data_IF_460422631929
#
_entry.id   IF_460422631929
#
_cell.length_a   1.000
_cell.length_b   1.000
_cell.length_c   1.000
_cell.angle_alpha   90.00
_cell.angle_beta   90.00
_cell.angle_gamma   90.00
#
_symmetry.space_group_name_H-M   'P 1'
#
loop_
_entity.id
_entity.type
_entity.pdbx_description
1 polymer ?
#
# COMPACT_ATOMS: atom_id res chain seq x y z
N UNK A 1 -22.25 -5.31 -12.14
CA UNK A 1 -22.67 -3.94 -11.91
C UNK A 1 -20.98 -3.28 -12.07
N UNK A 2 -21.28 -2.26 -12.80
CA UNK A 2 -20.09 -1.47 -13.53
C UNK A 2 -19.15 -1.62 -12.16
N UNK A 3 -17.75 -1.36 -12.69
CA UNK A 3 -16.99 -0.95 -11.83
C UNK A 3 -16.79 0.53 -11.03
N UNK A 4 -17.45 1.29 -12.25
CA UNK A 4 -17.81 2.39 -11.49
C UNK A 4 -19.19 2.85 -10.66
N UNK A 5 -20.11 2.18 -10.43
CA UNK A 5 -20.41 1.84 -9.83
C UNK A 5 -20.71 1.01 -8.53
N UNK A 6 -19.40 0.13 -8.53
CA UNK A 6 -19.00 -0.37 -7.22
C UNK A 6 -18.08 0.28 -6.48
N UNK A 7 -17.63 0.67 -6.89
CA UNK A 7 -16.75 2.05 -5.97
C UNK A 7 -17.17 3.56 -6.02
N UNK A 8 -18.28 3.46 -5.97
CA UNK A 8 -18.70 4.97 -5.65
C UNK A 8 -19.21 5.11 -4.39
N UNK A 9 -19.19 4.21 -3.44
CA UNK A 9 -19.44 4.54 -1.73
C UNK A 9 -18.63 3.75 -1.03
N UNK A 10 -17.95 4.35 -0.15
CA UNK A 10 -17.30 3.75 0.73
C UNK A 10 -17.26 1.64 0.99
N UNK A 11 -18.39 1.84 1.25
CA UNK A 11 -18.53 0.30 1.62
C UNK A 11 -18.71 -0.55 0.29
N UNK A 12 -18.98 0.33 -1.19
CA UNK A 12 -18.96 -0.81 -2.34
C UNK A 12 -17.56 -0.51 -2.52
N UNK A 13 -16.69 0.08 -2.77
CA UNK A 13 -15.15 0.22 -2.87
C UNK A 13 -14.59 -0.79 -1.98
N UNK A 14 -14.61 -1.13 -0.64
CA UNK A 14 -14.18 -1.73 0.27
C UNK A 14 -14.16 -3.28 -0.11
N UNK A 15 -16.05 -3.55 -0.19
CA UNK A 15 -16.23 -4.85 -0.78
C UNK A 15 -15.67 -5.31 -2.17
N UNK A 16 -15.26 -4.44 -3.01
CA UNK A 16 -14.94 -4.57 -4.57
C UNK A 16 -13.11 -4.63 -4.31
N UNK A 17 -12.80 -3.79 -3.31
CA UNK A 17 -11.26 -4.39 -2.75
C UNK A 17 -10.58 -5.99 -2.49
N UNK A 18 -11.49 -6.07 -1.38
CA UNK A 18 -11.47 -7.10 -0.73
C UNK A 18 -11.68 -8.44 -2.14
N UNK A 19 -12.86 -8.13 -2.67
CA UNK A 19 -13.14 -9.62 -3.70
C UNK A 19 -11.82 -9.17 -4.46
N UNK A 20 -11.59 -8.34 -5.15
CA UNK A 20 -10.43 -7.97 -6.11
C UNK A 20 -9.38 -8.83 -5.52
N UNK A 21 -8.82 -8.52 -4.68
CA UNK A 21 -7.29 -9.23 -3.70
C UNK A 21 -7.54 -10.61 -3.51
N UNK A 22 -8.27 -10.76 -3.01
CA UNK A 22 -8.96 -12.40 -2.98
C UNK A 22 -8.77 -13.28 -3.97
N UNK A 23 -9.76 -12.41 -5.20
CA UNK A 23 -9.24 -12.84 -6.65
C UNK A 23 -8.18 -12.94 -6.84
N UNK A 24 -6.96 -12.06 -6.82
CA UNK A 24 -5.20 -12.25 -7.48
C UNK A 24 -4.30 -12.98 -6.30
N UNK A 25 -4.86 -13.41 -5.06
CA UNK A 25 -3.81 -13.17 -4.40
C UNK A 25 -2.69 -14.59 -4.63
N UNK A 26 -3.35 -15.55 -5.08
CA UNK A 26 -2.46 -16.52 -5.24
C UNK A 26 -1.39 -16.92 -6.64
N UNK A 27 -1.72 -15.23 -7.59
CA UNK A 27 -0.22 -14.67 -8.33
C UNK A 27 -0.40 -13.14 -8.26
N UNK A 28 -0.83 -12.70 -7.24
CA UNK A 28 -0.18 -11.38 -6.66
C UNK A 28 1.43 -11.04 -6.98
N UNK A 29 2.33 -11.69 -6.00
CA UNK A 29 3.48 -11.69 -6.29
C UNK A 29 3.79 -11.74 -7.91
N UNK A 30 3.68 -13.00 -8.83
CA UNK A 30 3.84 -12.21 -10.49
C UNK A 30 3.11 -11.93 -11.00
N UNK A 31 2.26 -10.89 -10.70
CA UNK A 31 1.33 -9.57 -11.39
C UNK A 31 1.84 -8.59 -10.70
N UNK A 32 2.79 -8.21 -9.71
CA UNK A 32 3.15 -6.60 -9.65
C UNK A 32 4.34 -6.98 -10.10
N UNK A 33 5.19 -8.27 -10.34
CA UNK A 33 6.53 -8.34 -11.44
C UNK A 33 6.16 -7.78 -12.60
N UNK A 34 5.12 -8.55 -13.35
CA UNK A 34 4.75 -8.11 -14.64
C UNK A 34 4.01 -6.08 -14.83
N UNK A 35 3.72 -6.27 -14.08
CA UNK A 35 3.10 -4.67 -13.96
C UNK A 35 3.84 -3.83 -13.86
N UNK A 36 5.26 -4.03 -13.18
CA UNK A 36 6.50 -3.09 -12.32
C UNK A 36 7.48 -3.61 -13.39
N UNK A 37 7.48 -4.13 -14.82
CA UNK A 37 8.72 -4.72 -15.07
C UNK A 37 9.68 -4.71 -14.65
N UNK A 38 9.40 -5.92 -13.06
CA UNK A 38 10.34 -6.07 -12.32
C UNK A 38 10.90 -5.08 -11.34
N UNK A 39 10.48 -3.76 -11.51
CA UNK A 39 10.96 -2.65 -10.51
C UNK A 39 10.07 -2.74 -9.50
N UNK A 40 9.20 -3.16 -9.10
CA UNK A 40 8.50 -3.53 -7.64
C UNK A 40 9.64 -3.47 -6.47
N UNK A 41 10.58 -4.59 -6.98
CA UNK A 41 11.48 -5.00 -5.98
C UNK A 41 12.46 -3.83 -5.24
N UNK A 42 12.87 -2.88 -6.04
CA UNK A 42 13.97 -1.96 -6.26
C UNK A 42 12.83 -0.74 -5.48
N UNK A 43 11.81 -0.42 -5.99
CA UNK A 43 10.74 0.18 -5.51
C UNK A 43 10.51 0.10 -3.58
N UNK A 44 10.10 -1.22 -3.32
CA UNK A 44 10.12 -1.57 -1.70
C UNK A 44 11.27 -1.59 -1.22
N UNK A 45 12.79 -1.98 -1.70
CA UNK A 45 14.01 -1.64 -1.18
C UNK A 45 14.12 -0.15 -0.50
N UNK A 46 13.69 0.68 -1.55
CA UNK A 46 13.96 2.33 -1.86
C UNK A 46 13.00 2.59 -0.37
N UNK A 47 12.07 2.43 -0.19
CA UNK A 47 11.04 2.61 0.68
C UNK A 47 11.85 1.57 1.85
N UNK A 48 12.29 0.76 2.21
CA UNK A 48 12.78 0.14 3.58
C UNK A 48 14.31 1.04 3.52
N UNK A 49 14.94 1.30 2.62
CA UNK A 49 15.92 1.91 2.94
C UNK A 49 15.87 3.55 3.90
N UNK A 50 14.80 3.88 3.12
CA UNK A 50 14.31 5.15 3.56
C UNK A 50 13.73 4.90 5.13
N UNK A 51 13.39 3.94 5.44
CA UNK A 51 12.37 3.94 6.62
C UNK A 51 13.67 3.10 7.78
N UNK A 52 14.89 3.23 7.35
CA UNK A 52 15.85 3.01 7.92
C UNK A 52 15.89 2.07 9.16
N UNK A 53 15.22 0.76 8.93
CA UNK A 53 14.86 0.07 10.12
C UNK A 53 16.06 0.10 11.26
N UNK A 54 15.93 -0.43 12.21
CA UNK A 54 16.64 -0.95 13.40
C UNK A 54 16.69 -1.74 14.18
N UNK A 55 17.49 -2.54 15.02
CA UNK A 55 17.29 -3.61 15.70
C UNK A 55 16.43 -3.16 16.98
N UNK A 56 15.19 -4.27 17.68
CA UNK A 56 14.78 -3.64 18.55
C UNK A 56 13.26 -2.13 18.04
N UNK A 57 13.71 -2.05 16.94
CA UNK A 57 12.63 -1.24 16.49
C UNK A 57 11.41 -1.85 16.14
N UNK A 58 9.68 -1.32 16.50
CA UNK A 58 8.29 -1.94 16.62
C UNK A 58 7.74 -1.71 15.05
N UNK A 59 7.53 -2.16 14.00
CA UNK A 59 7.20 -1.87 13.06
C UNK A 59 5.77 -2.71 12.72
N UNK A 60 4.68 -1.64 11.60
CA UNK A 60 3.61 -2.61 11.28
C UNK A 60 3.78 -1.99 9.45
N UNK A 61 3.73 -2.84 9.11
CA UNK A 61 3.48 -2.84 7.45
C UNK A 61 2.01 -3.11 7.11
N UNK A 62 1.42 -2.44 6.75
CA UNK A 62 -0.46 -1.98 6.38
C UNK A 62 -0.44 -2.04 5.25
N UNK A 63 -1.55 -3.00 4.52
CA UNK A 63 -1.80 -3.70 3.23
C UNK A 63 -0.57 -4.48 3.04
N UNK A 64 -0.18 -4.65 3.82
CA UNK A 64 1.02 -5.88 3.92
C UNK A 64 1.00 -6.58 2.37
N UNK A 65 -0.12 -7.24 2.31
CA UNK A 65 -0.10 -7.98 0.94
C UNK A 65 0.52 -9.76 1.39
N UNK A 66 1.46 -10.34 0.72
CA UNK A 66 2.10 -11.20 1.09
C UNK A 66 3.14 -11.13 1.69
N UNK A 67 3.15 -10.08 2.36
CA UNK A 67 5.02 -9.53 3.05
C UNK A 67 5.99 -9.06 2.75
N UNK A 68 6.19 -8.37 1.53
CA UNK A 68 7.59 -8.57 1.14
C UNK A 68 7.97 -7.00 1.92
N UNK A 69 7.48 -6.17 1.72
CA UNK A 69 8.46 -4.86 3.42
C UNK A 69 8.34 -5.59 4.61
N UNK A 70 7.41 -5.82 5.34
CA UNK A 70 7.19 -6.68 6.22
C UNK A 70 8.59 -7.89 6.51
N UNK A 71 9.16 -8.55 5.72
CA UNK A 71 10.30 -9.22 5.58
C UNK A 71 11.30 -8.47 5.51
N UNK A 72 11.13 -7.35 4.65
CA UNK A 72 12.34 -6.72 4.46
C UNK A 72 12.94 -5.75 6.12
N UNK A 73 11.95 -5.74 6.13
CA UNK A 73 12.00 -4.65 7.97
C UNK A 73 12.60 -5.55 8.59
N UNK A 74 12.14 -7.04 8.96
CA UNK A 74 12.43 -8.23 9.90
C UNK A 74 13.61 -8.67 9.79
N UNK A 75 14.11 -8.65 8.27
CA UNK A 75 15.36 -9.01 7.81
C UNK A 75 16.36 -7.72 8.63
N UNK A 76 16.21 -6.84 8.57
CA UNK A 76 16.78 -5.38 9.35
C UNK A 76 16.95 -4.98 10.54
N UNK A 77 16.34 -6.11 10.99
CA UNK A 77 16.19 -6.40 12.78
C UNK A 77 15.33 -5.73 13.58
N UNK A 78 14.11 -5.01 12.62
CA UNK A 78 12.53 -5.08 13.36
C UNK A 78 11.59 -6.00 13.38
N UNK A 79 11.15 -5.85 14.91
CA UNK A 79 9.85 -6.36 15.48
C UNK A 79 8.32 -5.93 14.78
N UNK A 80 7.99 -6.89 13.64
CA UNK A 80 7.44 -6.34 12.49
C UNK A 80 5.88 -7.17 12.87
N UNK A 81 4.92 -5.86 13.02
CA UNK A 81 3.30 -6.80 12.34
C UNK A 81 3.06 -6.54 10.89
N UNK A 82 2.58 -7.04 10.61
CA UNK A 82 2.44 -7.06 8.91
C UNK A 82 0.81 -7.44 8.88
N UNK A 83 -0.10 -6.02 8.34
CA UNK A 83 -1.87 -6.14 8.89
C UNK A 83 -2.46 -6.13 7.00
N UNK A 84 -3.22 -7.07 6.97
CA UNK A 84 -3.88 -6.81 5.68
C UNK A 84 -5.80 -7.06 5.94
N UNK A 85 -6.25 -6.85 4.61
CA UNK A 85 -8.53 -6.80 4.76
C UNK A 85 -8.10 -8.33 4.46
N UNK A 86 -7.36 -9.00 3.51
CA UNK A 86 -7.48 -10.03 2.86
C UNK A 86 -6.87 -11.30 3.23
N UNK A 87 -7.75 -12.20 4.15
CA UNK A 87 -7.42 -13.26 4.41
C UNK A 87 -6.94 -14.32 3.89
N UNK A 88 -6.71 -14.57 2.44
CA UNK A 88 -5.85 -15.03 1.58
C UNK A 88 -4.51 -14.52 1.67
N UNK A 89 -4.25 -13.40 1.67
CA UNK A 89 -2.83 -12.50 1.32
C UNK A 89 -2.53 -13.11 2.78
N UNK A 90 -2.90 -13.06 4.37
CA UNK A 90 -2.42 -13.12 5.47
C UNK A 90 -1.66 -14.84 5.32
N UNK A 91 -2.67 -15.59 4.83
CA UNK A 91 -2.60 -16.87 4.43
C UNK A 91 -1.19 -17.54 4.36
N UNK A 92 -0.93 -16.74 2.47
CA UNK A 92 0.38 -16.25 1.73
C UNK A 92 1.41 -16.34 2.58
N UNK A 93 1.39 -14.93 2.90
CA UNK A 93 2.77 -14.40 4.15
C UNK A 93 2.55 -14.87 5.35
N UNK A 94 1.80 -15.91 5.97
CA UNK A 94 2.21 -17.16 6.91
C UNK A 94 2.74 -18.20 6.31
N UNK A 95 2.67 -18.47 5.06
CA UNK A 95 2.94 -19.69 4.57
C UNK A 95 4.72 -19.68 4.25
N UNK A 96 5.02 -18.01 3.89
CA UNK A 96 6.06 -18.12 3.40
C UNK A 96 7.46 -17.81 4.61
N UNK A 97 6.95 -17.22 6.06
CA UNK A 97 7.09 -17.22 7.41
C UNK A 97 7.38 -18.44 8.01
N UNK A 98 6.16 -19.37 8.00
CA UNK A 98 7.24 -20.96 8.56
C UNK A 98 8.40 -21.26 8.60
N UNK A 99 8.85 -20.85 7.95
CA UNK A 99 10.53 -21.39 7.89
C UNK A 99 11.03 -20.16 8.62
N UNK A 100 10.99 -19.47 8.78
CA UNK A 100 11.57 -18.22 9.43
C UNK A 100 11.88 -18.34 10.82
N UNK A 101 12.99 -18.04 11.36
CA UNK A 101 13.33 -18.18 13.24
C UNK A 101 12.84 -16.38 13.06
N UNK A 102 11.81 -15.92 13.55
CA UNK A 102 12.14 -14.19 14.22
C UNK A 102 11.71 -13.54 13.27
N UNK A 103 10.28 -14.17 11.98
CA UNK A 103 9.39 -13.67 11.45
C UNK A 103 8.71 -12.46 11.54
N UNK A 104 8.12 -11.78 10.73
CA UNK A 104 6.88 -11.42 10.79
C UNK A 104 5.48 -11.79 11.53
N UNK A 105 4.65 -11.39 12.65
CA UNK A 105 3.28 -11.75 12.97
C UNK A 105 2.58 -10.73 11.95
N UNK A 106 1.78 -11.98 11.31
CA UNK A 106 1.01 -11.12 10.21
C UNK A 106 -0.87 -11.74 10.95
N UNK A 107 -1.73 -10.86 10.66
CA UNK A 107 -2.91 -10.82 11.23
C UNK A 107 -4.18 -10.31 9.86
N UNK A 108 -4.93 -10.66 10.21
CA UNK A 108 -5.92 -9.93 9.63
C UNK A 108 -6.64 -8.70 9.90
N UNK A 109 -6.73 -7.41 9.06
CA UNK A 109 -7.19 -6.51 9.66
C UNK A 109 -7.04 -5.25 8.70
N UNK A 110 -8.71 -4.22 9.10
CA UNK A 110 -8.63 -3.21 8.35
C UNK A 110 -7.63 -2.18 8.87
N UNK A 111 -7.30 -1.43 8.08
CA UNK A 111 -6.43 0.19 7.61
C UNK A 111 -7.15 0.87 8.16
N UNK A 112 -8.37 0.83 8.48
CA UNK A 112 -9.11 2.10 8.78
C UNK A 112 -10.08 2.09 10.27
N UNK A 113 -9.41 0.95 10.75
CA UNK A 113 -10.00 0.25 12.05
C UNK A 113 -9.01 -0.44 12.72
N UNK A 114 -7.46 -0.66 12.60
CA UNK A 114 -6.83 -1.24 13.07
C UNK A 114 -6.72 -2.14 14.34
N UNK A 115 -6.81 -3.40 14.58
CA UNK A 115 -7.05 -4.11 15.92
C UNK A 115 -5.57 -3.66 16.66
N UNK A 116 -5.21 -3.05 16.93
CA UNK A 116 -3.78 -2.04 17.44
C UNK A 116 -3.95 -1.21 18.06
N UNK A 117 -2.89 -1.49 19.37
CA UNK A 117 -3.10 -0.45 20.57
C UNK A 117 -2.07 1.34 20.20
N UNK A 118 -2.53 1.89 20.80
CA UNK A 118 -2.11 3.61 20.39
C UNK A 118 -0.60 3.58 20.60
N UNK A 119 -0.11 4.67 19.77
CA UNK A 119 1.18 4.97 20.38
C UNK A 119 2.02 3.65 21.12
N UNK A 120 2.34 2.82 20.07
CA UNK A 120 3.25 1.38 20.08
C UNK A 120 4.22 1.19 19.36
N UNK A 121 4.07 1.95 18.12
CA UNK A 121 4.91 1.61 17.05
C UNK A 121 5.90 2.48 16.49
N UNK A 122 7.08 2.44 16.29
CA UNK A 122 7.64 3.49 16.07
C UNK A 122 7.99 3.67 14.48
N UNK A 123 7.78 2.63 13.18
CA UNK A 123 7.39 3.01 12.42
C UNK A 123 6.27 2.38 11.70
N UNK A 124 5.86 3.14 10.57
CA UNK A 124 4.16 2.86 10.02
C UNK A 124 4.77 2.52 8.50
N UNK A 125 4.75 1.49 7.54
CA UNK A 125 4.83 1.27 6.10
C UNK A 125 3.37 1.09 5.35
N UNK A 126 3.60 1.16 4.07
CA UNK A 126 2.26 0.85 3.24
C UNK A 126 2.87 1.29 2.11
N UNK A 127 2.67 -0.76 1.60
CA UNK A 127 3.35 -0.09 -0.21
C UNK A 127 1.72 -0.52 -0.58
N UNK A 128 1.62 0.12 -1.54
CA UNK A 128 0.21 0.21 -2.67
C UNK A 128 -1.11 0.06 -1.58
N UNK A 129 -1.03 0.66 -0.52
CA UNK A 129 -2.29 0.28 0.07
C UNK A 129 -3.13 1.56 0.19
N UNK A 130 -2.81 2.92 0.59
CA UNK A 130 -3.20 3.78 0.71
C UNK A 130 -4.60 4.31 -0.53
N UNK A 131 -4.18 3.91 -1.78
CA UNK A 131 -5.05 4.25 -2.88
C UNK A 131 -6.13 3.37 -2.73
N UNK A 132 -6.27 2.13 -2.03
CA UNK A 132 -7.21 1.06 -2.00
C UNK A 132 -8.44 1.28 -0.64
N UNK A 133 -7.90 2.21 0.17
CA UNK A 133 -8.48 2.36 1.21
C UNK A 133 -10.00 2.84 0.89
N UNK A 134 -11.20 2.73 1.74
CA UNK A 134 -12.52 3.32 1.52
C UNK A 134 -12.42 4.78 2.29
N UNK A 135 -11.72 5.47 2.77
CA UNK A 135 -11.48 6.36 3.20
C UNK A 135 -10.18 6.72 3.92
N UNK A 136 -9.58 7.37 2.98
CA UNK A 136 -8.25 7.70 3.39
C UNK A 136 -7.65 8.66 4.37
N UNK A 137 -8.55 9.51 5.12
CA UNK A 137 -8.49 10.30 5.94
C UNK A 137 -8.39 9.16 7.37
N UNK A 138 -9.41 8.48 7.11
CA UNK A 138 -9.89 7.51 8.72
C UNK A 138 -8.23 6.32 8.78
N UNK A 139 -7.80 6.25 7.62
CA UNK A 139 -6.48 5.47 7.27
C UNK A 139 -5.35 6.29 7.73
N UNK A 140 -5.50 7.57 7.72
CA UNK A 140 -4.21 8.54 8.21
C UNK A 140 -4.20 8.54 9.41
N UNK A 141 -5.58 8.88 10.19
CA UNK A 141 -6.00 8.74 11.55
C UNK A 141 -5.38 7.53 12.12
N UNK A 142 -6.27 6.45 11.64
CA UNK A 142 -5.27 5.42 12.32
C UNK A 142 -3.52 4.93 12.29
N UNK A 143 -3.03 5.50 11.28
CA UNK A 143 -1.71 5.50 11.16
C UNK A 143 -1.17 6.49 12.20
N UNK A 144 -1.58 7.91 12.39
CA UNK A 144 -1.37 8.60 13.67
C UNK A 144 -1.53 7.59 15.06
N UNK A 145 -2.77 7.35 15.27
CA UNK A 145 -2.82 6.85 16.09
C UNK A 145 -1.82 5.78 17.01
N UNK A 146 -1.56 4.70 16.22
CA UNK A 146 -0.03 3.73 16.36
C UNK A 146 0.94 3.81 16.54
N UNK A 147 0.98 4.85 16.06
CA UNK A 147 2.62 5.45 16.22
C UNK A 147 2.56 6.22 17.10
N UNK A 148 3.62 6.18 17.94
CA UNK A 148 4.33 6.71 19.34
C UNK A 148 4.33 8.26 18.80
N UNK A 149 4.60 9.17 19.77
CA UNK A 149 5.72 10.67 19.56
C UNK A 149 6.87 10.41 18.95
N UNK A 150 7.02 10.88 17.83
CA UNK A 150 8.20 10.76 16.81
C UNK A 150 8.75 10.22 15.96
N UNK A 151 7.81 8.73 15.96
CA UNK A 151 7.33 7.76 15.22
C UNK A 151 7.34 8.17 13.32
N UNK A 152 7.53 7.37 12.57
CA UNK A 152 7.55 7.51 11.41
C UNK A 152 6.70 6.83 10.35
N UNK A 153 6.08 7.39 9.62
CA UNK A 153 5.26 6.58 8.56
C UNK A 153 6.18 6.67 7.30
N UNK A 154 5.85 5.68 6.22
CA UNK A 154 6.42 5.54 4.31
C UNK A 154 5.14 5.09 4.05
N UNK A 155 4.52 5.23 2.99
CA UNK A 155 4.21 4.72 1.93
C UNK A 155 4.71 4.90 0.94
N UNK A 156 4.51 3.96 -0.25
CA UNK A 156 4.84 3.86 -1.48
C UNK A 156 3.30 3.67 -2.65
N UNK A 157 3.19 4.51 -3.15
CA UNK A 157 1.85 4.16 -3.83
C UNK A 157 1.95 4.82 -5.57
N UNK A 158 0.73 4.51 -6.48
CA UNK A 158 0.91 5.53 -7.21
C UNK A 158 0.52 6.95 -7.36
N UNK A 159 1.06 7.33 -8.25
CA UNK A 159 0.64 8.93 -8.33
C UNK A 159 -0.31 9.55 -9.13
N UNK A 160 -0.41 10.31 -8.98
CA UNK A 160 -1.94 11.26 -10.39
C UNK A 160 -1.03 12.04 -10.79
N UNK A 161 0.00 12.24 -11.73
CA UNK A 161 0.40 12.73 -12.46
C UNK A 161 -0.31 14.59 -12.49
N UNK A 162 0.53 15.40 -12.40
CA UNK A 162 -0.44 16.73 -12.36
C UNK A 162 -0.19 17.34 -13.85
N UNK A 163 0.42 16.49 -14.74
CA UNK A 163 0.51 16.83 -16.30
C UNK A 163 -0.89 16.62 -16.40
N UNK A 164 -2.07 17.05 -17.15
CA UNK A 164 -3.17 16.55 -17.70
C UNK A 164 -2.45 15.15 -19.24
N UNK A 165 -1.63 15.75 -20.18
CA UNK A 165 -0.92 14.73 -20.88
C UNK A 165 -0.60 13.73 -20.55
N UNK A 166 0.19 13.64 -19.55
CA UNK A 166 1.03 12.39 -18.68
C UNK A 166 0.10 11.68 -18.17
N UNK A 167 -0.91 12.37 -17.38
CA UNK A 167 -1.65 11.76 -16.88
C UNK A 167 -2.77 10.94 -17.95
N UNK A 168 -3.09 11.49 -19.13
CA UNK A 168 -3.69 10.70 -19.81
C UNK A 168 -3.27 9.56 -20.65
N UNK A 169 -1.85 10.02 -20.61
CA UNK A 169 -1.43 8.59 -21.97
C UNK A 169 -0.97 7.71 -20.39
N UNK A 170 -0.45 7.91 -19.31
CA UNK A 170 -0.23 7.31 -18.18
C UNK A 170 -1.50 6.21 -18.41
N UNK A 171 -3.00 6.62 -18.07
CA UNK A 171 -3.98 6.20 -17.67
C UNK A 171 -4.60 5.09 -18.85
N UNK A 172 -4.25 5.49 -20.17
CA UNK A 172 -4.33 5.12 -21.49
C UNK A 172 -3.79 2.98 -21.32
N UNK A 173 -2.34 3.85 -20.66
CA UNK A 173 -0.99 2.47 -21.12
C UNK A 173 -1.94 1.70 -20.18
N UNK A 174 -2.16 2.14 -18.59
CA UNK A 174 -2.44 1.16 -17.69
C UNK A 174 -4.02 0.57 -17.90
N UNK A 175 -4.60 0.85 -18.30
CA UNK A 175 -5.83 0.76 -18.96
C UNK A 175 -5.89 -1.01 -20.44
N UNK A 176 -4.61 -0.29 -21.41
CA UNK A 176 -4.82 -1.48 -22.17
C UNK A 176 -4.05 -2.36 -21.45
N UNK A 177 -2.86 -2.41 -20.69
CA UNK A 177 -1.97 -3.45 -20.27
C UNK A 177 -2.59 -3.98 -18.67
N UNK A 178 -3.63 -3.36 -18.47
CA UNK A 178 -4.51 -4.06 -17.43
C UNK A 178 -5.60 -5.16 -18.24
N UNK A 179 -6.34 -4.17 -19.13
CA UNK A 179 -7.02 -5.31 -19.93
C UNK A 179 -6.44 -6.57 -20.24
N UNK A 180 -5.22 -6.50 -20.84
CA UNK A 180 -4.37 -7.51 -21.69
C UNK A 180 -4.01 -8.88 -20.70
N UNK A 181 -3.75 -8.23 -19.51
CA UNK A 181 -3.25 -8.92 -18.21
C UNK A 181 -4.02 -9.94 -17.72
N UNK A 182 -5.51 -8.59 -17.34
CA UNK A 182 -6.64 -9.60 -17.15
C UNK A 182 -7.28 -10.45 -17.32
N UNK A 183 -7.06 -10.60 -18.98
CA UNK A 183 -7.72 -11.81 -19.41
C UNK A 183 -6.71 -12.75 -19.71
N UNK A 184 -5.01 -12.33 -19.97
CA UNK A 184 -4.18 -13.58 -20.00
C UNK A 184 -4.41 -14.17 -18.71
N UNK A 185 -5.01 -13.65 -17.49
CA UNK A 185 -4.13 -14.34 -16.08
C UNK A 185 -5.29 -14.52 -15.48
N UNK A 186 -6.91 -13.90 -16.40
CA UNK A 186 -8.25 -14.64 -15.24
C UNK A 186 -8.88 -14.67 -16.08
N UNK A 187 -9.30 -14.20 -17.51
CA UNK A 187 -9.99 -14.94 -18.42
C UNK A 187 -11.20 -13.34 -18.31
N UNK A 188 -10.88 -12.33 -17.33
CA UNK A 188 -11.56 -10.80 -17.07
C UNK A 188 -10.42 -9.35 -17.56
N UNK A 189 -10.83 -9.11 -18.54
CA UNK A 189 -10.14 -8.07 -18.74
C UNK A 189 -10.26 -6.46 -17.76
N UNK A 190 -11.33 -6.82 -17.12
CA UNK A 190 -11.82 -5.66 -15.91
C UNK A 190 -11.02 -5.88 -14.52
N UNK A 191 -10.53 -7.02 -14.41
CA UNK A 191 -9.87 -7.13 -13.38
C UNK A 191 -8.81 -6.39 -12.57
N UNK A 192 -8.04 -5.76 -13.79
CA UNK A 192 -7.01 -4.56 -13.42
C UNK A 192 -7.29 -3.25 -13.85
N UNK A 193 -8.98 -3.27 -14.08
CA UNK A 193 -9.01 -1.68 -14.84
C UNK A 193 -9.27 -0.88 -13.42
N UNK A 194 -9.42 -1.49 -12.43
CA UNK A 194 -9.49 -0.82 -11.27
C UNK A 194 -8.28 0.11 -10.66
N UNK A 195 -6.95 -0.41 -11.23
CA UNK A 195 -6.03 0.36 -11.00
C UNK A 195 -5.80 1.76 -11.73
N UNK A 196 -6.55 1.84 -12.63
CA UNK A 196 -6.26 3.47 -13.45
C UNK A 196 -7.51 3.97 -12.76
N UNK A 197 -8.90 3.36 -12.07
CA UNK A 197 -9.81 3.91 -11.64
C UNK A 197 -9.72 5.09 -10.39
N UNK A 198 -8.70 3.92 -9.39
CA UNK A 198 -8.53 3.96 -8.45
C UNK A 198 -7.63 5.02 -8.29
N UNK A 199 -6.35 5.60 -9.05
CA UNK A 199 -5.59 6.46 -9.64
C UNK A 199 -5.97 8.06 -10.07
N UNK A 200 -7.35 8.13 -10.60
CA UNK A 200 -8.45 8.90 -10.86
C UNK A 200 -9.31 9.73 -9.83
N UNK A 201 -9.33 9.05 -8.43
CA UNK A 201 -10.06 9.22 -7.02
C UNK A 201 -8.94 10.23 -6.14
N UNK A 202 -7.75 9.27 -6.41
CA UNK A 202 -6.71 9.47 -5.76
C UNK A 202 -6.28 10.74 -5.50
N UNK A 203 -5.70 11.52 -4.86
CA UNK A 203 -5.45 12.61 -4.41
C UNK A 203 -4.22 13.22 -4.81
N UNK A 204 -3.33 11.83 -5.13
CA UNK A 204 -1.97 12.39 -5.69
C UNK A 204 -0.96 12.82 -4.30
N UNK A 205 0.28 12.16 -4.62
CA UNK A 205 1.49 12.72 -4.14
C UNK A 205 1.29 14.14 -3.06
N UNK A 206 0.90 14.86 -3.44
CA UNK A 206 1.07 16.52 -3.06
C UNK A 206 -0.07 16.59 -1.73
N UNK A 207 -1.28 15.77 -2.58
CA UNK A 207 -2.95 15.92 -1.99
C UNK A 207 -2.54 15.23 -0.47
N UNK A 208 -1.89 14.00 -0.72
CA UNK A 208 -1.27 12.78 0.73
C UNK A 208 -0.74 13.49 1.75
N UNK A 209 0.43 14.16 1.32
CA UNK A 209 0.95 14.97 1.71
C UNK A 209 0.34 16.02 2.56
N UNK A 210 -0.30 17.26 2.00
CA UNK A 210 -1.59 17.83 2.78
C UNK A 210 -2.54 17.58 3.85
N UNK A 211 -3.01 16.18 3.43
CA UNK A 211 -3.75 15.15 4.36
C UNK A 211 -2.73 14.96 5.58
N UNK A 212 -1.42 14.45 5.33
CA UNK A 212 -0.82 13.98 6.56
C UNK A 212 -0.43 15.10 7.40
N UNK A 213 0.04 16.34 7.11
CA UNK A 213 0.09 17.84 8.17
C UNK A 213 -1.22 18.04 8.37
N UNK A 214 -2.21 17.40 8.07
CA UNK A 214 -3.28 18.63 8.57
C UNK A 214 -3.77 17.62 9.78
N UNK A 215 -3.38 16.23 9.67
CA UNK A 215 -3.74 15.25 10.35
C UNK A 215 -2.43 15.14 11.56
N UNK A 216 -1.50 16.28 11.66
CA UNK A 216 -0.16 16.66 12.84
C UNK A 216 1.13 15.82 12.85
N UNK A 217 0.99 15.05 11.39
CA UNK A 217 2.52 14.87 11.13
C UNK A 217 3.13 16.04 10.89
N UNK A 218 4.33 16.43 11.01
CA UNK A 218 5.49 17.28 10.38
C UNK A 218 6.72 16.76 9.70
N UNK A 219 7.71 17.41 9.31
CA UNK A 219 8.53 16.91 8.37
C UNK A 219 8.22 15.98 7.24
N UNK A 220 6.59 16.11 6.83
CA UNK A 220 6.62 15.69 5.49
C UNK A 220 6.60 15.55 3.87
N UNK A 221 7.47 14.96 3.91
CA UNK A 221 8.13 14.86 2.41
C UNK A 221 7.35 13.74 1.28
N UNK A 222 7.98 14.22 -0.24
CA UNK A 222 7.59 12.66 -0.66
C UNK A 222 8.30 12.87 -2.00
N UNK A 223 8.82 11.84 -2.74
CA UNK A 223 9.98 11.67 -3.42
C UNK A 223 9.30 11.02 -4.80
N UNK A 224 9.63 11.53 -5.67
CA UNK A 224 8.81 11.19 -7.24
C UNK A 224 9.70 9.98 -7.59
N UNK A 225 9.06 8.89 -7.83
CA UNK A 225 9.12 7.61 -8.35
C UNK A 225 9.01 6.95 -9.90
N UNK A 226 9.61 6.45 -10.75
CA UNK A 226 9.13 6.27 -12.43
C UNK A 226 8.64 7.73 -12.90
N UNK A 227 9.68 8.40 -12.56
CA UNK A 227 9.56 10.04 -13.33
C UNK A 227 7.82 10.45 -12.88
N UNK A 228 7.45 10.63 -12.12
CA UNK A 228 7.01 11.08 -10.77
C UNK A 228 4.98 10.09 -10.71
N UNK A 229 5.57 8.71 -12.06
CA UNK A 229 4.06 7.98 -11.45
C UNK A 229 3.93 7.46 -10.59
N UNK A 230 4.78 7.43 -9.62
CA UNK A 230 4.64 6.88 -7.92
C UNK A 230 5.39 7.84 -7.11
N UNK A 231 4.84 7.63 -6.06
CA UNK A 231 5.84 8.70 -4.70
C UNK A 231 5.87 7.47 -3.71
N UNK A 232 7.05 8.00 -2.72
CA UNK A 232 7.18 7.65 -1.89
C UNK A 232 7.01 8.78 -0.74
N UNK A 233 6.04 8.62 0.26
CA UNK A 233 6.22 9.80 1.24
C UNK A 233 7.18 9.29 2.67
N UNK A 234 7.41 9.79 2.66
CA UNK A 234 8.14 9.98 4.70
C UNK A 234 6.97 11.15 6.02
N UNK A 235 6.45 10.93 6.38
CA UNK A 235 5.97 11.65 7.18
C UNK A 235 6.27 11.54 9.00
N UNK A 236 6.43 12.11 9.92
CA UNK A 236 6.98 11.76 11.21
C UNK A 236 5.84 13.05 12.22
N UNK A 237 5.42 11.37 13.52
CA UNK A 237 4.55 12.02 14.26
C UNK A 237 5.19 13.40 14.87
N UNK A 238 4.49 14.28 15.25
CA UNK A 238 5.05 15.26 15.94
C UNK A 238 5.59 14.57 17.49
N UNK A 239 6.30 15.24 18.20
CA UNK A 239 6.43 14.49 19.58
C UNK A 239 6.01 15.64 20.57
#
# INVERSE_FOLDING_TARGET
MALRDAIATPEGKQTYVRRLFATIADRYDLITVLLSYGQDRRWKQRLVAMASPRQGMRAVDLATGTGDIAFSLAEAGASVVGVDVTHRMIELANAKARHLSGGPFFLVGDMIALPLAGDSFDLVTAGYGLRNVPDLRAAIDEIHRVLHAGGTMLSLDFNRPESPILRAVYLAYLNVTGAVLGWLLHRDPDTYRYIPASIRNYPGAAGVARMLEAQGFDRVEYTPVLLGLMAIHIARKKS
#
